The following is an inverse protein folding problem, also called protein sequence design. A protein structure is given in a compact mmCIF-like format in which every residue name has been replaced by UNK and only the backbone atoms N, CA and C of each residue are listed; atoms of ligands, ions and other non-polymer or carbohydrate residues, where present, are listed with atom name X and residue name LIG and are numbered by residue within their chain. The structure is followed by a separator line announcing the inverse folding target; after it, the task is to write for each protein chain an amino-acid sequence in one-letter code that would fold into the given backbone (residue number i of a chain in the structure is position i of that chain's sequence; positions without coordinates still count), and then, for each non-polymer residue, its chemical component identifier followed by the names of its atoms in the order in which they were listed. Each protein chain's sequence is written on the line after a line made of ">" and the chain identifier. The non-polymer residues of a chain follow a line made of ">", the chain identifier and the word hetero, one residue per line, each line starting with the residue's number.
data_IF_844410937016
#
_entry.id   IF_844410937016
#
_cell.length_a   1.000
_cell.length_b   1.000
_cell.length_c   1.000
_cell.angle_alpha   90.00
_cell.angle_beta   90.00
_cell.angle_gamma   90.00
#
_symmetry.space_group_name_H-M   'P 1'
#
loop_
_entity.id
_entity.type
_entity.pdbx_description
1 polymer ?
#
# COMPACT_ATOMS: atom_id res chain seq x y z
N UNK A 1 1.00 -6.55 27.91
CA UNK A 1 2.20 -6.42 27.38
C UNK A 1 2.16 -5.67 25.93
N UNK A 2 2.85 -4.66 25.66
CA UNK A 2 2.67 -3.66 24.36
C UNK A 2 3.89 -4.14 23.51
N UNK A 3 3.81 -4.58 22.56
CA UNK A 3 4.92 -4.90 21.41
C UNK A 3 4.98 -3.94 20.93
N UNK A 4 6.34 -3.08 21.36
CA UNK A 4 7.25 -2.21 20.94
C UNK A 4 7.95 -3.10 19.55
N UNK A 5 7.48 -2.46 18.59
CA UNK A 5 8.62 -2.43 17.07
C UNK A 5 8.71 -1.58 16.27
N UNK A 6 10.16 -1.49 15.97
CA UNK A 6 11.20 -0.11 15.71
C UNK A 6 11.34 -0.56 13.99
N UNK A 7 10.73 -0.48 12.61
CA UNK A 7 11.59 -0.96 11.47
C UNK A 7 12.77 0.53 10.98
N UNK A 8 14.02 -0.28 11.11
CA UNK A 8 15.28 0.57 10.38
C UNK A 8 15.61 1.16 9.25
N UNK A 9 16.37 1.42 8.71
CA UNK A 9 17.16 1.27 7.83
C UNK A 9 18.77 1.63 8.17
N UNK A 10 19.84 0.68 8.78
CA UNK A 10 21.12 1.73 9.00
C UNK A 10 21.73 1.63 7.88
N UNK A 11 22.32 3.07 8.01
CA UNK A 11 23.06 3.82 7.15
C UNK A 11 24.81 3.45 7.31
N UNK A 12 24.69 2.76 8.37
CA UNK A 12 25.97 2.27 8.96
C UNK A 12 26.20 0.97 9.27
N UNK A 13 27.79 0.73 9.43
CA UNK A 13 28.14 -0.56 10.40
C UNK A 13 26.82 -0.64 11.67
N UNK A 14 27.24 0.16 12.32
CA UNK A 14 26.62 0.53 14.39
C UNK A 14 25.17 1.16 14.14
N UNK A 15 24.61 0.74 14.81
CA UNK A 15 22.88 1.75 15.25
C UNK A 15 22.59 1.69 16.56
N UNK A 16 22.55 2.99 16.95
CA UNK A 16 22.38 3.15 18.48
C UNK A 16 20.05 3.18 18.60
N UNK A 17 20.21 2.23 19.29
CA UNK A 17 18.33 1.99 20.00
C UNK A 17 18.62 2.96 21.23
N UNK A 18 17.41 3.94 21.03
CA UNK A 18 16.76 4.43 22.49
C UNK A 18 15.30 3.51 22.74
N UNK A 19 15.83 2.54 23.95
CA UNK A 19 14.72 2.18 24.76
C UNK A 19 14.26 3.04 25.93
N UNK A 20 12.70 2.75 25.33
CA UNK A 20 11.97 3.61 26.34
C UNK A 20 12.05 3.45 27.73
N UNK A 21 11.52 4.07 28.72
CA UNK A 21 12.15 4.50 30.10
C UNK A 21 11.03 3.51 30.75
N UNK A 22 10.17 2.41 30.19
CA UNK A 22 9.55 1.51 31.13
C UNK A 22 10.55 0.26 30.41
N UNK A 23 11.47 0.22 29.98
CA UNK A 23 12.17 -0.90 29.65
C UNK A 23 13.54 -0.85 30.72
N UNK A 24 13.98 0.27 31.19
CA UNK A 24 14.68 0.52 32.11
C UNK A 24 15.02 -0.45 33.17
N UNK A 25 15.73 -1.78 33.06
CA UNK A 25 16.21 -2.18 34.40
C UNK A 25 15.67 -3.91 34.14
N UNK A 26 14.82 -4.16 32.73
CA UNK A 26 14.42 -5.11 32.54
C UNK A 26 15.31 -5.57 31.38
N UNK A 27 15.47 -7.20 31.25
CA UNK A 27 15.69 -7.96 30.23
C UNK A 27 15.16 -8.35 28.75
N UNK A 28 15.73 -7.27 28.20
CA UNK A 28 15.49 -7.36 26.42
C UNK A 28 16.07 -8.13 25.43
N UNK A 29 15.25 -8.74 24.60
CA UNK A 29 16.20 -9.52 23.57
C UNK A 29 15.73 -8.54 22.44
N UNK A 30 16.72 -8.89 21.72
CA UNK A 30 16.83 -7.96 20.45
C UNK A 30 17.01 -8.97 19.20
N UNK A 31 15.92 -8.58 18.17
CA UNK A 31 16.07 -9.83 17.04
C UNK A 31 16.09 -9.11 15.81
N UNK A 32 16.77 -9.42 14.94
CA UNK A 32 17.30 -8.58 13.61
C UNK A 32 17.00 -9.56 12.76
N UNK A 33 16.27 -9.03 11.41
CA UNK A 33 16.19 -10.16 10.20
C UNK A 33 16.02 -8.57 8.92
N UNK A 34 16.41 -9.45 7.51
CA UNK A 34 16.17 -8.71 6.69
C UNK A 34 14.84 -8.94 6.47
N UNK A 35 14.43 -7.90 6.23
CA UNK A 35 12.89 -7.54 5.40
C UNK A 35 13.15 -7.46 3.78
N UNK A 36 12.45 -8.46 3.33
CA UNK A 36 12.59 -8.75 2.18
C UNK A 36 11.20 -7.45 1.45
N UNK A 37 11.67 -6.51 0.34
CA UNK A 37 10.98 -5.20 0.13
C UNK A 37 10.64 -4.18 0.90
N UNK A 38 11.90 -3.12 0.93
CA UNK A 38 11.29 -1.73 1.80
C UNK A 38 9.89 -1.12 1.22
N UNK A 39 9.79 -1.03 -0.02
CA UNK A 39 8.88 -0.39 -1.07
C UNK A 39 8.09 -0.60 -0.97
N UNK A 40 6.98 -0.11 -0.46
CA UNK A 40 5.35 -0.38 -0.44
C UNK A 40 4.72 0.89 0.25
N UNK A 41 5.21 1.46 0.98
CA UNK A 41 4.41 2.13 2.07
C UNK A 41 4.58 3.56 2.44
N UNK A 42 5.43 4.42 1.77
CA UNK A 42 4.99 6.01 1.71
C UNK A 42 5.81 6.94 0.70
N UNK A 43 6.25 6.21 -0.52
CA UNK A 43 6.65 7.14 -1.60
C UNK A 43 6.33 7.17 -3.01
N UNK A 44 5.53 5.70 -3.37
CA UNK A 44 5.13 5.50 -4.50
C UNK A 44 3.53 5.81 -4.76
N UNK A 45 2.90 6.62 -4.63
CA UNK A 45 1.72 6.78 -4.75
C UNK A 45 1.29 7.12 -6.44
N UNK A 46 2.52 8.03 -7.36
CA UNK A 46 2.06 8.74 -8.16
C UNK A 46 2.13 7.80 -9.24
N UNK A 47 3.76 7.36 -9.73
CA UNK A 47 4.22 6.10 -10.43
C UNK A 47 3.37 5.05 -10.20
N UNK A 48 2.87 4.29 -9.31
CA UNK A 48 2.23 2.87 -8.92
C UNK A 48 0.68 3.31 -9.60
N UNK A 49 0.49 4.63 -9.76
CA UNK A 49 -1.15 4.55 -9.79
C UNK A 49 -1.56 4.54 -11.31
N UNK A 50 -0.38 5.08 -12.51
CA UNK A 50 -1.02 4.66 -14.02
C UNK A 50 -0.50 3.58 -14.44
N UNK A 51 0.97 2.89 -13.55
CA UNK A 51 0.86 1.78 -13.64
C UNK A 51 0.13 0.24 -13.12
N UNK A 52 -0.47 0.76 -12.22
CA UNK A 52 -1.69 -0.10 -11.49
C UNK A 52 -3.00 0.07 -12.57
N UNK A 53 -3.54 1.35 -13.00
CA UNK A 53 -4.23 1.78 -13.98
C UNK A 53 -4.41 0.74 -15.41
N UNK A 54 -3.09 0.68 -15.63
CA UNK A 54 -2.40 -0.35 -16.53
C UNK A 54 -2.40 -1.60 -16.65
N UNK A 55 -1.94 -2.08 -15.68
CA UNK A 55 -2.06 -3.70 -15.20
C UNK A 55 -3.86 -4.33 -15.22
N UNK A 56 -4.53 -2.76 -14.63
CA UNK A 56 -5.85 -3.10 -14.79
C UNK A 56 -6.75 -3.31 -15.80
N UNK A 57 -6.43 -2.22 -17.13
CA UNK A 57 -6.62 -2.49 -17.93
C UNK A 57 -5.93 -3.56 -18.92
N UNK A 58 -5.50 -4.19 -18.61
CA UNK A 58 -4.35 -5.50 -19.58
C UNK A 58 -5.05 -6.73 -18.98
N UNK A 59 -5.62 -6.89 -17.63
CA UNK A 59 -6.32 -7.88 -17.02
C UNK A 59 -7.66 -8.26 -17.47
N UNK A 60 -8.38 -7.21 -17.50
CA UNK A 60 -9.52 -7.30 -17.98
C UNK A 60 -9.89 -6.92 -19.88
N UNK A 61 -8.92 -6.84 -20.36
CA UNK A 61 -8.59 -6.23 -22.03
C UNK A 61 -9.74 -7.31 -22.57
N UNK A 62 -9.44 -8.40 -22.22
CA UNK A 62 -10.79 -9.70 -22.73
C UNK A 62 -11.70 -10.12 -22.09
N UNK A 63 -12.23 -9.12 -21.07
CA UNK A 63 -13.86 -9.08 -20.97
C UNK A 63 -14.58 -7.99 -20.74
N UNK A 64 -13.60 -6.94 -22.07
CA UNK A 64 -14.67 -5.76 -22.26
C UNK A 64 -15.42 -6.00 -22.78
N UNK A 65 -17.04 -5.42 -22.90
CA UNK A 65 -17.85 -5.70 -23.93
C UNK A 65 -17.54 -3.86 -24.88
N UNK A 66 -18.10 -4.40 -25.83
CA UNK A 66 -17.57 -3.32 -27.00
C UNK A 66 -18.81 -2.72 -26.49
N UNK A 67 -18.59 -1.08 -26.71
CA UNK A 67 -19.80 -0.12 -26.68
C UNK A 67 -19.78 0.95 -27.22
N UNK A 68 -18.71 1.09 -28.17
CA UNK A 68 -18.22 1.87 -29.01
C UNK A 68 -20.11 2.56 -29.82
N UNK A 69 -20.66 1.83 -29.94
CA UNK A 69 -22.38 2.44 -30.33
C UNK A 69 -23.05 2.95 -29.25
N UNK A 70 -22.50 2.67 -27.64
CA UNK A 70 -23.88 2.90 -26.63
C UNK A 70 -23.13 3.67 -26.05
N UNK A 71 -24.32 5.04 -25.79
CA UNK A 71 -24.18 6.13 -24.55
C UNK A 71 -25.03 5.99 -23.77
N UNK A 72 -24.38 6.11 -23.01
CA UNK A 72 -25.44 6.00 -21.18
C UNK A 72 -26.27 7.25 -21.30
N UNK A 73 -27.25 7.75 -21.61
CA UNK A 73 -27.92 8.58 -21.41
C UNK A 73 -28.93 8.39 -19.69
N UNK A 74 -28.42 9.38 -18.78
CA UNK A 74 -28.34 9.47 -17.37
C UNK A 74 -30.21 9.57 -17.46
N UNK A 75 -30.65 10.45 -18.09
CA UNK A 75 -32.31 10.94 -18.00
C UNK A 75 -33.11 10.63 -19.00
N UNK A 76 -32.52 9.55 -19.42
CA UNK A 76 -33.77 8.39 -19.85
C UNK A 76 -33.85 7.25 -18.43
N UNK A 77 -32.16 7.01 -18.03
CA UNK A 77 -31.88 5.90 -16.83
C UNK A 77 -33.07 6.36 -15.15
N UNK A 78 -33.12 7.59 -15.47
CA UNK A 78 -33.73 8.26 -14.02
C UNK A 78 -35.13 8.81 -14.28
N UNK A 79 -35.92 8.14 -15.54
CA UNK A 79 -37.44 8.81 -15.75
C UNK A 79 -38.39 7.62 -14.74
N UNK A 80 -38.49 8.50 -13.68
CA UNK A 80 -38.93 7.66 -12.52
C UNK A 80 -40.45 7.65 -12.70
N UNK A 81 -40.91 9.09 -13.20
CA UNK A 81 -42.52 9.06 -13.40
C UNK A 81 -43.13 7.79 -14.59
N UNK A 82 -43.54 7.04 -13.77
CA UNK A 82 -44.81 6.12 -14.04
C UNK A 82 -45.60 5.57 -12.74
#
# INVERSE_FOLDING_TARGET
>A
MELIREIIVPTGNSYTLNLPDEMIGKQVEVIAFEIGNPTQSAGIEIEAREQKIEKIREIFKDSLVDLSNFKFDRDEANNYDE
#
